data_IF_331020847765
#
_entry.id   IF_331020847765
#
_cell.length_a   1.000
_cell.length_b   1.000
_cell.length_c   1.000
_cell.angle_alpha   90.00
_cell.angle_beta   90.00
_cell.angle_gamma   90.00
#
_symmetry.space_group_name_H-M   'P 1'
#
loop_
_entity.id
_entity.type
_entity.pdbx_description
1 polymer ?
#
# COMPACT_ATOMS: atom_id res chain seq x y z
N UNK A 1 -23.13 -49.36 5.31
CA UNK A 1 -24.01 -48.58 6.49
C UNK A 1 -23.05 -46.60 5.97
N UNK A 2 -22.94 -46.62 4.71
CA UNK A 2 -21.44 -45.68 4.18
C UNK A 2 -22.61 -44.76 3.40
N UNK A 3 -23.36 -45.09 2.88
CA UNK A 3 -24.31 -44.75 1.28
C UNK A 3 -24.47 -43.12 1.91
N UNK A 4 -25.01 -43.43 2.98
CA UNK A 4 -26.04 -41.79 3.43
C UNK A 4 -25.06 -40.93 3.78
N UNK A 5 -23.58 -40.97 4.26
CA UNK A 5 -22.72 -39.90 4.17
C UNK A 5 -22.62 -39.19 3.26
N UNK A 6 -22.02 -40.10 2.16
CA UNK A 6 -21.93 -39.29 1.31
C UNK A 6 -22.46 -38.54 -0.24
N UNK A 7 -24.22 -39.44 0.84
CA UNK A 7 -25.60 -38.40 0.38
C UNK A 7 -25.88 -37.05 0.99
N UNK A 8 -24.93 -36.94 1.99
CA UNK A 8 -25.14 -35.76 2.65
C UNK A 8 -24.08 -35.02 2.45
N UNK A 9 -22.62 -35.45 1.93
CA UNK A 9 -21.53 -34.57 1.43
C UNK A 9 -21.71 -34.07 -0.12
N UNK A 10 -22.34 -34.71 -1.07
CA UNK A 10 -22.82 -34.20 -2.33
C UNK A 10 -24.08 -32.84 -1.88
N UNK A 11 -25.14 -33.46 -1.28
CA UNK A 11 -26.00 -31.87 -1.02
C UNK A 11 -25.21 -30.91 -0.74
N UNK A 12 -24.09 -31.13 0.60
CA UNK A 12 -23.81 -29.52 0.95
C UNK A 12 -22.56 -28.97 -0.16
N UNK A 13 -22.15 -29.80 -0.60
CA UNK A 13 -21.04 -29.79 -1.40
C UNK A 13 -21.75 -28.59 -2.63
N UNK A 14 -22.96 -29.27 -2.84
CA UNK A 14 -23.71 -28.24 -4.11
C UNK A 14 -24.22 -27.13 -3.11
N UNK A 15 -24.75 -26.85 -2.11
CA UNK A 15 -25.52 -26.02 -0.99
C UNK A 15 -24.05 -24.78 -1.15
N UNK A 16 -23.37 -25.57 -1.18
CA UNK A 16 -21.75 -24.65 -0.75
C UNK A 16 -21.54 -23.82 -1.61
N UNK A 17 -21.57 -24.41 -3.04
CA UNK A 17 -20.94 -24.22 -4.48
C UNK A 17 -21.77 -23.16 -4.94
N UNK A 18 -23.27 -22.87 -4.55
CA UNK A 18 -24.18 -22.04 -4.90
C UNK A 18 -24.20 -21.07 -3.94
N UNK A 19 -23.92 -21.40 -2.72
CA UNK A 19 -23.85 -20.30 -1.26
C UNK A 19 -22.46 -19.46 -2.35
N UNK A 20 -21.34 -19.70 -2.04
CA UNK A 20 -20.04 -19.34 -2.94
C UNK A 20 -20.13 -18.58 -3.82
N UNK A 21 -21.00 -19.53 -4.97
CA UNK A 21 -21.11 -18.71 -6.57
C UNK A 21 -21.87 -17.09 -6.02
N UNK A 22 -23.06 -17.62 -5.29
CA UNK A 22 -23.38 -16.01 -4.70
C UNK A 22 -22.94 -15.26 -4.22
N UNK A 23 -22.15 -15.67 -2.79
CA UNK A 23 -21.29 -15.19 -1.98
C UNK A 23 -20.22 -14.23 -3.32
N UNK A 24 -19.89 -14.64 -4.32
CA UNK A 24 -18.65 -14.24 -5.26
C UNK A 24 -19.43 -13.57 -6.29
N UNK A 25 -20.74 -13.61 -6.41
CA UNK A 25 -21.37 -13.13 -7.60
C UNK A 25 -22.79 -12.30 -7.32
N UNK A 26 -23.52 -12.60 -6.24
CA UNK A 26 -24.73 -11.58 -5.65
C UNK A 26 -25.95 -12.01 -6.22
N UNK A 27 -27.08 -11.34 -5.56
CA UNK A 27 -28.13 -11.88 -6.18
C UNK A 27 -28.26 -11.32 -7.53
N UNK A 28 -29.06 -12.10 -8.35
CA UNK A 28 -29.40 -12.22 -9.84
C UNK A 28 -30.46 -11.41 -10.36
N UNK A 29 -30.78 -10.42 -10.35
CA UNK A 29 -31.93 -9.66 -10.93
C UNK A 29 -31.25 -8.89 -12.42
N UNK A 30 -29.79 -9.03 -12.66
CA UNK A 30 -29.59 -8.44 -13.55
C UNK A 30 -28.23 -9.08 -14.69
N UNK A 31 -29.13 -10.07 -15.33
CA UNK A 31 -28.23 -11.13 -16.05
C UNK A 31 -27.08 -10.73 -16.96
N UNK A 32 -27.56 -9.24 -17.83
CA UNK A 32 -26.64 -8.29 -18.76
C UNK A 32 -25.75 -7.12 -17.63
N UNK A 33 -26.22 -6.98 -16.72
CA UNK A 33 -24.93 -6.12 -15.72
C UNK A 33 -23.87 -6.84 -15.29
N UNK A 34 -24.88 -7.85 -14.77
CA UNK A 34 -23.59 -8.99 -13.64
C UNK A 34 -22.15 -8.90 -14.34
N UNK A 35 -22.01 -9.35 -15.62
CA UNK A 35 -20.70 -9.17 -16.79
C UNK A 35 -20.00 -8.34 -16.53
N UNK A 36 -20.78 -7.17 -16.60
CA UNK A 36 -20.05 -5.55 -16.38
C UNK A 36 -19.43 -4.85 -15.17
N UNK A 37 -20.08 -5.74 -14.15
CA UNK A 37 -19.87 -5.25 -12.65
C UNK A 37 -18.59 -6.37 -12.37
N UNK A 38 -18.77 -7.36 -12.62
CA UNK A 38 -17.49 -8.43 -12.28
C UNK A 38 -16.30 -7.64 -12.66
N UNK A 39 -16.25 -7.26 -14.26
CA UNK A 39 -15.33 -7.10 -14.61
C UNK A 39 -14.89 -5.44 -14.13
N UNK A 40 -15.80 -4.90 -13.54
CA UNK A 40 -15.29 -3.69 -13.24
C UNK A 40 -14.95 -3.81 -11.54
N UNK A 41 -15.23 -4.60 -10.88
CA UNK A 41 -14.71 -5.16 -9.78
C UNK A 41 -13.49 -5.78 -9.76
N UNK A 42 -12.97 -6.71 -10.63
CA UNK A 42 -11.46 -7.05 -10.92
C UNK A 42 -10.95 -6.10 -11.27
N UNK A 43 -11.42 -5.18 -12.53
CA UNK A 43 -11.00 -4.11 -12.40
C UNK A 43 -10.43 -3.34 -11.49
N UNK A 44 -11.58 -2.93 -10.32
CA UNK A 44 -10.86 -2.11 -9.27
C UNK A 44 -9.61 -3.01 -7.95
N UNK A 45 -9.98 -4.22 -8.11
CA UNK A 45 -9.29 -5.11 -7.69
C UNK A 45 -7.31 -4.85 -8.09
N UNK A 46 -7.68 -4.80 -9.15
CA UNK A 46 -5.78 -4.73 -10.00
C UNK A 46 -5.69 -3.55 -9.72
N UNK A 47 -6.51 -2.41 -9.89
CA UNK A 47 -6.01 -0.75 -9.69
C UNK A 47 -5.51 -0.25 -8.09
N UNK A 48 -6.11 -1.16 -7.15
CA UNK A 48 -5.96 -0.91 -5.94
C UNK A 48 -4.69 -1.38 -5.50
N UNK A 49 -3.92 -3.00 -6.17
CA UNK A 49 -2.92 -3.65 -5.98
C UNK A 49 -2.07 -3.06 -6.48
N UNK A 50 -2.23 -2.06 -7.78
CA UNK A 50 -1.50 -1.03 -8.48
C UNK A 50 -0.66 -0.16 -7.65
N UNK A 51 -2.29 0.46 -6.93
CA UNK A 51 -1.26 1.59 -6.08
C UNK A 51 -1.38 1.60 -4.86
N UNK A 52 -1.11 0.25 -4.41
CA UNK A 52 -0.62 -0.16 -3.16
C UNK A 52 0.82 -0.92 -3.33
N UNK A 53 1.27 -0.90 -4.42
CA UNK A 53 2.25 -1.25 -5.22
C UNK A 53 2.88 -0.33 -5.14
N UNK A 54 2.73 1.08 -5.83
CA UNK A 54 3.65 1.94 -6.25
C UNK A 54 3.66 2.81 -5.03
N UNK A 55 2.67 3.05 -4.11
CA UNK A 55 3.05 3.67 -2.18
C UNK A 55 4.06 2.87 -2.03
N UNK A 56 4.22 1.76 -1.99
CA UNK A 56 5.49 1.19 -1.03
C UNK A 56 6.41 1.64 -1.84
N UNK A 57 7.11 1.52 -3.30
CA UNK A 57 8.16 1.67 -3.95
C UNK A 57 8.24 2.95 -3.71
N UNK A 58 7.69 4.24 -3.81
CA UNK A 58 8.04 5.66 -3.42
C UNK A 58 8.27 5.95 -2.08
N UNK A 59 7.71 4.84 -1.04
CA UNK A 59 8.18 4.92 0.18
C UNK A 59 9.40 4.55 0.41
N UNK A 60 10.11 3.56 -0.34
CA UNK A 60 11.53 2.81 -0.36
C UNK A 60 12.65 3.73 -1.21
N UNK A 61 12.30 4.20 -2.12
CA UNK A 61 13.38 5.32 -2.51
C UNK A 61 13.23 6.35 -2.04
N UNK A 62 12.03 7.37 -1.30
CA UNK A 62 12.21 8.36 -0.71
C UNK A 62 13.24 8.05 0.73
N UNK A 63 13.12 7.17 1.20
CA UNK A 63 13.86 6.78 2.54
C UNK A 63 15.44 6.85 2.23
N UNK A 64 15.95 5.99 1.07
CA UNK A 64 17.31 5.57 0.54
C UNK A 64 17.79 7.40 0.37
N UNK A 65 17.08 7.87 -0.52
CA UNK A 65 17.42 9.58 -0.62
C UNK A 65 17.48 10.42 0.27
N UNK A 66 16.42 10.52 1.39
CA UNK A 66 16.56 11.03 2.39
C UNK A 66 17.66 10.74 3.87
N UNK A 67 18.21 9.61 3.51
CA UNK A 67 19.08 8.71 4.35
C UNK A 67 20.67 9.72 3.41
N UNK A 68 20.92 9.67 2.25
CA UNK A 68 21.92 10.71 1.68
C UNK A 68 21.78 12.19 1.57
N UNK A 69 20.98 12.57 1.89
CA UNK A 69 20.26 13.91 2.57
C UNK A 69 20.70 14.70 4.01
N UNK A 70 20.52 13.62 5.15
CA UNK A 70 21.01 13.66 6.52
C UNK A 70 22.36 13.58 6.39
N UNK A 71 23.44 12.80 5.48
CA UNK A 71 24.15 12.56 5.49
C UNK A 71 24.90 14.01 4.94
N UNK A 72 24.69 14.20 4.28
CA UNK A 72 25.66 15.46 3.48
C UNK A 72 24.70 17.24 4.42
N UNK A 73 23.84 16.89 5.01
CA UNK A 73 23.31 18.10 6.04
C UNK A 73 24.31 17.76 7.24
N UNK A 74 24.16 16.69 7.80
CA UNK A 74 25.46 16.46 9.14
C UNK A 74 26.50 16.91 8.54
N UNK A 75 27.42 16.94 7.71
CA UNK A 75 28.68 17.15 7.82
C UNK A 75 28.62 19.06 7.30
N UNK A 76 27.31 19.51 6.38
CA UNK A 76 27.57 20.98 6.19
C UNK A 76 26.71 21.19 7.92
N UNK A 77 26.22 21.07 8.74
CA UNK A 77 25.80 21.20 9.67
C UNK A 77 27.21 20.99 11.21
N UNK A 78 27.92 20.18 10.76
CA UNK A 78 29.14 19.60 11.69
C UNK A 78 30.21 21.24 11.34
N UNK A 79 30.57 21.93 10.03
CA UNK A 79 31.06 22.65 9.92
C UNK A 79 30.55 24.02 10.08
N UNK A 80 29.37 24.64 10.27
CA UNK A 80 28.46 25.28 10.45
C UNK A 80 29.04 25.60 12.08
N UNK A 81 28.42 24.15 13.00
CA UNK A 81 28.67 24.08 14.88
C UNK A 81 30.16 24.31 14.76
N UNK A 82 31.31 24.60 14.57
CA UNK A 82 32.37 24.58 14.68
C UNK A 82 33.05 26.26 14.10
N UNK A 83 31.84 27.07 13.93
CA UNK A 83 32.56 28.32 13.98
C UNK A 83 31.34 29.14 14.72
N UNK A 84 31.14 29.23 16.15
CA UNK A 84 30.44 30.37 16.83
C UNK A 84 31.37 31.47 17.06
N UNK A 85 32.28 30.72 17.28
CA UNK A 85 33.76 31.99 17.34
C UNK A 85 34.53 33.03 16.37
N UNK A 86 33.94 32.64 15.47
CA UNK A 86 35.19 33.89 14.48
C UNK A 86 33.66 35.08 14.05
N UNK A 87 33.38 35.25 15.10
CA UNK A 87 31.99 36.79 15.27
C UNK A 87 32.39 38.02 16.44
N UNK A 88 33.38 37.75 17.06
CA UNK A 88 33.28 38.47 18.41
C UNK A 88 34.73 39.11 18.50
N UNK A 89 35.38 39.69 17.44
CA UNK A 89 36.62 39.74 17.73
C UNK A 89 36.92 40.94 16.56
N UNK A 90 36.41 41.58 16.26
CA UNK A 90 36.71 43.17 15.77
C UNK A 90 35.74 44.27 16.02
N UNK A 91 35.49 44.82 17.16
CA UNK A 91 35.02 45.91 17.94
C UNK A 91 35.93 46.85 18.25
N UNK A 92 37.36 47.28 18.05
CA UNK A 92 38.30 48.36 17.92
C UNK A 92 38.07 49.24 16.79
N UNK A 93 38.42 50.45 16.93
CA UNK A 93 38.14 51.35 16.23
C UNK A 93 37.16 52.21 15.57
N UNK A 94 36.38 53.11 16.56
CA UNK A 94 36.03 54.21 16.30
C UNK A 94 36.46 55.42 17.18
N UNK A 95 37.33 56.31 16.74
CA UNK A 95 37.61 57.74 16.67
C UNK A 95 37.11 58.20 18.02
#
# INVERSE_FOLDING_TARGET
MTDRDSLLLESVRVHRSRLSSALVFGPPEARRSVGDNIKRFIGSVVVAAIVCAVCVAVSFVTSILAQQQRDAERQTSSLVVIDPLLGSGTEGDHA
#
